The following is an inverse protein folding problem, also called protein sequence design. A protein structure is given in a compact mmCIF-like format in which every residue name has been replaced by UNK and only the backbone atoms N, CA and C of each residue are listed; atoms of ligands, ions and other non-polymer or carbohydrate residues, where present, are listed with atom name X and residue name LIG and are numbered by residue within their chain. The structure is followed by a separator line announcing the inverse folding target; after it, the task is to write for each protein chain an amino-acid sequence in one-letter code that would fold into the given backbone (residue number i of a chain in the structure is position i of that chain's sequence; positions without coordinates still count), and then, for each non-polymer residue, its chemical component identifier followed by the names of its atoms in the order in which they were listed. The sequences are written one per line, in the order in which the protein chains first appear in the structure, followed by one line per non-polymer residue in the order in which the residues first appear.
data_IF_420343825500
#
_entry.id   IF_420343825500
#
_cell.length_a   1.000
_cell.length_b   1.000
_cell.length_c   1.000
_cell.angle_alpha   90.00
_cell.angle_beta   90.00
_cell.angle_gamma   90.00
#
_symmetry.space_group_name_H-M   'P 1'
#
loop_
_entity.id
_entity.type
_entity.pdbx_description
1 polymer ?
#
# COMPACT_ATOMS: atom_id res chain seq x y z
N UNK A 1 26.23 -30.89 -23.31
CA UNK A 1 26.10 -29.60 -22.86
C UNK A 1 24.95 -29.56 -21.34
N UNK A 2 25.67 -29.76 -19.96
CA UNK A 2 24.87 -29.73 -18.48
C UNK A 2 24.34 -28.72 -19.01
N UNK A 3 23.09 -28.79 -18.04
CA UNK A 3 22.20 -27.65 -17.85
C UNK A 3 21.96 -27.78 -16.32
N UNK A 4 22.08 -26.18 -15.43
CA UNK A 4 22.37 -26.48 -14.11
C UNK A 4 21.46 -25.76 -13.91
N UNK A 5 20.45 -26.53 -12.80
CA UNK A 5 19.22 -25.67 -11.97
C UNK A 5 19.63 -24.78 -11.11
N UNK A 6 19.64 -22.82 -11.26
CA UNK A 6 19.93 -22.48 -10.05
C UNK A 6 18.54 -21.74 -9.51
N UNK A 7 18.61 -21.68 -7.89
CA UNK A 7 17.69 -20.67 -7.05
C UNK A 7 18.33 -19.65 -6.98
N UNK A 8 17.31 -18.53 -6.56
CA UNK A 8 17.82 -17.28 -6.26
C UNK A 8 17.69 -16.83 -5.00
N UNK A 9 18.03 -16.08 -4.37
CA UNK A 9 18.12 -15.38 -3.02
C UNK A 9 16.76 -14.38 -2.80
N UNK A 10 16.05 -15.17 -1.62
CA UNK A 10 15.02 -14.64 -1.40
C UNK A 10 15.32 -12.95 -0.62
N UNK A 11 14.00 -12.21 -1.09
CA UNK A 11 14.11 -10.74 -0.63
C UNK A 11 14.81 -10.47 0.15
N UNK A 12 15.90 -8.79 0.58
CA UNK A 12 16.36 -8.83 1.82
C UNK A 12 15.12 -7.51 1.89
N UNK A 13 14.21 -7.66 3.24
CA UNK A 13 13.04 -6.74 3.75
C UNK A 13 13.74 -6.63 5.08
N UNK A 14 13.39 -4.95 4.01
CA UNK A 14 14.09 -3.43 5.22
C UNK A 14 12.63 -3.08 5.97
N UNK A 15 12.73 -3.48 6.75
CA UNK A 15 11.02 -2.94 8.02
C UNK A 15 11.56 -1.57 7.81
N UNK A 16 11.10 -0.40 6.82
CA UNK A 16 11.36 1.08 7.32
C UNK A 16 9.60 1.29 8.33
N UNK A 17 9.96 2.07 9.09
CA UNK A 17 8.90 2.75 9.82
C UNK A 17 8.62 3.98 8.90
N UNK A 18 7.32 3.45 7.89
CA UNK A 18 6.43 4.51 7.40
C UNK A 18 5.23 4.88 8.49
N UNK A 19 5.72 5.76 9.05
CA UNK A 19 4.90 6.15 10.85
C UNK A 19 4.04 7.39 10.39
N UNK A 20 3.50 7.08 9.65
CA UNK A 20 2.65 8.34 8.97
C UNK A 20 1.22 7.94 9.54
N UNK A 21 0.86 7.94 10.52
CA UNK A 21 -0.34 7.66 11.27
C UNK A 21 -0.98 6.05 10.82
N UNK A 22 -0.72 5.14 10.31
CA UNK A 22 -1.28 3.86 10.05
C UNK A 22 -0.49 3.27 11.19
N UNK A 23 -1.23 2.55 12.29
CA UNK A 23 -0.77 2.03 13.14
C UNK A 23 -1.72 1.26 13.82
N UNK A 24 -1.44 -0.34 13.93
CA UNK A 24 -2.26 -1.25 14.41
C UNK A 24 -3.42 -1.25 13.26
N UNK A 25 -4.33 -2.66 14.09
CA UNK A 25 -5.44 -3.12 13.37
C UNK A 25 -6.46 -1.93 12.92
N UNK A 26 -6.21 -0.93 13.62
CA UNK A 26 -7.15 -0.05 12.63
C UNK A 26 -6.71 0.85 11.42
N UNK A 27 -5.28 0.73 11.90
CA UNK A 27 -4.54 1.47 10.53
C UNK A 27 -4.34 0.22 9.34
N UNK A 28 -4.34 -0.63 9.88
CA UNK A 28 -4.55 -2.27 8.87
C UNK A 28 -5.52 -1.96 8.00
N UNK A 29 -6.55 -2.22 8.86
CA UNK A 29 -8.14 -2.47 8.02
C UNK A 29 -8.40 -1.18 7.49
N UNK A 30 -8.24 -0.12 7.92
CA UNK A 30 -8.49 1.31 6.53
C UNK A 30 -7.44 1.17 5.50
N UNK A 31 -6.17 0.24 5.47
CA UNK A 31 -5.76 0.48 4.65
C UNK A 31 -6.20 -0.36 3.53
N UNK A 32 -6.40 -1.51 4.14
CA UNK A 32 -7.08 -2.22 3.57
C UNK A 32 -8.12 -1.72 2.44
N UNK A 33 -9.85 -1.12 3.28
CA UNK A 33 -10.35 -1.05 2.89
C UNK A 33 -10.19 0.45 2.24
N UNK A 34 -9.24 0.97 2.28
CA UNK A 34 -8.78 2.11 0.68
C UNK A 34 -8.38 1.50 -0.14
N UNK A 35 -7.75 0.59 -0.34
CA UNK A 35 -7.59 -0.18 -1.85
C UNK A 35 -8.58 -0.91 -1.98
N UNK A 36 -9.58 -1.34 -1.37
CA UNK A 36 -10.87 -2.19 -1.84
C UNK A 36 -11.95 -1.17 -2.43
N UNK A 37 -11.93 0.01 -1.79
CA UNK A 37 -12.34 1.14 -2.46
C UNK A 37 -12.03 2.23 -3.50
N UNK A 38 -10.66 2.18 -3.44
CA UNK A 38 -10.23 2.46 -5.29
C UNK A 38 -9.70 1.33 -5.88
N UNK A 39 -10.26 0.56 -5.66
CA UNK A 39 -10.56 -0.97 -6.90
C UNK A 39 -9.02 -1.52 -7.24
N UNK A 40 -7.99 -1.08 -6.48
CA UNK A 40 -6.78 -1.56 -5.69
C UNK A 40 -6.13 -3.29 -5.77
N UNK A 41 -6.18 -3.72 -6.49
CA UNK A 41 -5.82 -4.72 -6.73
C UNK A 41 -4.38 -5.50 -5.43
N UNK A 42 -4.61 -6.16 -4.93
CA UNK A 42 -3.71 -6.67 -3.94
C UNK A 42 -3.98 -8.54 -3.36
N UNK A 43 -2.88 -8.88 -3.05
CA UNK A 43 -2.68 -10.28 -2.70
C UNK A 43 -3.13 -10.76 -1.66
N UNK A 44 -3.91 -9.84 -0.67
CA UNK A 44 -4.14 -10.40 0.80
C UNK A 44 -5.57 -11.13 0.42
N UNK A 45 -5.66 -11.92 1.56
CA UNK A 45 -6.83 -12.68 1.68
C UNK A 45 -8.02 -12.26 2.38
N UNK A 46 -7.32 -11.67 3.30
CA UNK A 46 -8.23 -10.73 4.42
C UNK A 46 -7.79 -9.18 5.05
N UNK A 47 -8.09 -8.26 5.61
CA UNK A 47 -7.96 -7.25 6.02
C UNK A 47 -6.98 -7.26 6.99
N UNK A 48 -6.92 -8.22 7.48
CA UNK A 48 -5.51 -8.97 9.05
C UNK A 48 -4.66 -9.77 8.36
N UNK A 49 -4.48 -9.56 7.04
CA UNK A 49 -3.36 -10.33 6.57
C UNK A 49 -2.06 -9.27 7.09
N UNK A 50 -0.97 -9.86 7.83
CA UNK A 50 0.17 -9.44 7.66
C UNK A 50 1.00 -8.52 7.21
N UNK A 51 1.44 -9.59 5.61
CA UNK A 51 1.94 -9.56 4.36
C UNK A 51 1.36 -9.42 2.95
N UNK A 52 1.49 -8.55 2.50
CA UNK A 52 0.91 -9.09 0.78
C UNK A 52 1.46 -7.92 0.10
N UNK A 53 0.99 -8.06 -1.23
CA UNK A 53 1.62 -7.55 -2.45
C UNK A 53 0.73 -6.68 -2.96
N UNK A 54 1.31 -5.37 -3.88
CA UNK A 54 0.43 -4.68 -4.29
C UNK A 54 1.58 -4.14 -5.61
N UNK A 55 0.88 -3.99 -6.59
CA UNK A 55 0.89 -3.80 -7.74
C UNK A 55 1.66 -2.10 -7.62
N UNK A 56 3.08 -1.75 -7.87
CA UNK A 56 3.56 -0.32 -7.90
C UNK A 56 2.46 0.61 -8.52
N UNK A 57 2.54 0.24 -9.91
CA UNK A 57 1.45 0.87 -10.69
C UNK A 57 0.39 1.16 -9.83
N UNK A 58 -0.37 0.49 -9.51
CA UNK A 58 -1.83 0.38 -8.81
C UNK A 58 -1.27 1.22 -7.53
N UNK A 59 -0.66 1.63 -6.48
CA UNK A 59 -0.41 2.48 -5.68
C UNK A 59 -0.30 3.54 -6.39
N UNK A 60 0.75 4.21 -7.78
CA UNK A 60 1.10 5.27 -8.31
C UNK A 60 0.04 6.23 -8.72
N UNK A 61 -0.67 4.78 -9.11
CA UNK A 61 -2.61 5.00 -9.39
C UNK A 61 -3.58 5.79 -8.47
N UNK A 62 -3.45 4.91 -7.35
CA UNK A 62 -3.83 5.55 -5.92
C UNK A 62 -3.69 7.12 -5.67
N UNK A 63 -1.93 6.83 -5.57
CA UNK A 63 -1.54 8.10 -5.27
C UNK A 63 -1.81 9.69 -6.04
N UNK A 64 -2.23 9.24 -7.42
CA UNK A 64 -2.63 10.14 -8.70
C UNK A 64 -4.00 10.42 -7.85
N UNK A 65 -4.77 9.86 -7.73
CA UNK A 65 -6.25 9.70 -7.72
C UNK A 65 -6.55 10.66 -6.77
N UNK A 66 -5.84 10.35 -5.02
CA UNK A 66 -6.25 10.89 -4.15
C UNK A 66 -5.25 12.75 -4.48
N UNK A 67 -4.30 12.60 -4.83
CA UNK A 67 -3.63 13.58 -4.87
C UNK A 67 -3.89 14.76 -6.11
N UNK A 68 -4.23 14.37 -6.94
CA UNK A 68 -5.21 15.33 -8.47
C UNK A 68 -6.86 15.26 -7.51
N UNK A 69 -7.84 14.95 -6.82
CA UNK A 69 -8.72 14.62 -6.32
C UNK A 69 -9.84 14.78 -7.41
N UNK A 70 -9.19 13.86 -8.15
CA UNK A 70 -10.36 13.31 -9.48
C UNK A 70 -11.83 12.76 -9.12
N UNK A 71 -12.19 12.65 -9.90
CA UNK A 71 -13.87 12.10 -10.19
C UNK A 71 -14.31 11.07 -9.31
N UNK A 72 -13.32 10.02 -9.35
CA UNK A 72 -13.23 9.05 -8.73
C UNK A 72 -12.91 9.12 -7.06
N UNK A 73 -12.21 9.95 -6.93
CA UNK A 73 -11.76 10.42 -5.20
C UNK A 73 -13.18 10.86 -5.42
N UNK A 74 -13.59 12.17 -5.64
CA UNK A 74 -14.76 12.89 -5.01
C UNK A 74 -16.05 11.56 -4.82
N UNK A 75 -16.21 10.76 -5.72
CA UNK A 75 -17.50 9.70 -5.18
C UNK A 75 -16.41 8.57 -4.02
N UNK A 76 -15.72 9.06 -3.56
CA UNK A 76 -15.50 8.43 -2.47
C UNK A 76 -14.83 9.13 -1.46
N UNK A 77 -14.85 10.20 -1.48
CA UNK A 77 -13.99 11.12 -0.37
C UNK A 77 -14.95 11.18 0.52
N UNK A 78 -15.80 10.75 1.21
CA UNK A 78 -16.58 10.90 2.55
C UNK A 78 -15.90 9.83 3.11
N UNK A 79 -16.22 8.37 2.40
CA UNK A 79 -15.69 7.05 3.39
C UNK A 79 -14.61 7.23 3.39
N UNK A 80 -13.48 7.92 2.37
CA UNK A 80 -12.25 7.59 2.34
C UNK A 80 -11.70 8.76 3.78
N UNK A 81 -12.34 9.64 3.80
CA UNK A 81 -12.26 10.42 5.29
C UNK A 81 -12.58 9.86 6.35
N UNK A 82 -13.54 9.22 6.57
CA UNK A 82 -13.93 8.24 7.56
C UNK A 82 -12.83 7.39 7.64
N UNK A 83 -12.09 6.32 6.72
CA UNK A 83 -11.08 5.15 7.16
C UNK A 83 -10.01 6.29 7.80
N UNK A 84 -9.30 7.58 6.87
CA UNK A 84 -8.08 8.37 7.31
C UNK A 84 -8.66 8.41 9.04
N UNK A 85 -9.84 8.78 9.25
CA UNK A 85 -9.97 8.79 10.70
C UNK A 85 -9.80 7.85 11.60
N UNK A 86 -10.31 7.01 10.91
CA UNK A 86 -10.22 5.53 12.09
C UNK A 86 -9.08 5.05 12.03
N UNK A 87 -8.35 5.20 10.90
CA UNK A 87 -6.35 5.66 10.92
C UNK A 87 -6.09 6.42 11.90
N UNK A 88 -6.67 7.66 12.42
CA UNK A 88 -5.89 8.74 12.86
C UNK A 88 -4.87 9.65 12.16
N UNK A 89 -5.13 9.44 10.80
CA UNK A 89 -3.82 9.73 9.91
C UNK A 89 -4.66 11.06 9.08
N UNK A 90 -4.07 11.80 8.44
CA UNK A 90 -4.58 12.60 7.30
C UNK A 90 -4.36 12.58 6.36
N UNK A 91 -5.10 12.91 4.81
CA UNK A 91 -4.66 12.72 3.36
C UNK A 91 -3.16 13.07 3.12
N UNK A 92 -2.33 14.22 4.02
CA UNK A 92 -1.12 14.39 3.39
C UNK A 92 -0.31 13.44 3.93
N UNK A 93 -0.50 12.94 5.17
CA UNK A 93 0.42 11.89 6.05
C UNK A 93 0.03 10.41 5.17
N UNK A 94 -1.07 10.17 4.58
CA UNK A 94 -1.26 9.16 3.83
C UNK A 94 -0.77 9.24 2.53
N UNK A 95 -0.69 10.29 1.93
CA UNK A 95 0.05 10.53 0.49
C UNK A 95 1.84 10.23 1.04
N UNK A 96 1.73 10.87 1.68
CA UNK A 96 3.43 10.67 2.16
C UNK A 96 3.31 9.24 2.18
N UNK A 97 2.83 8.59 3.11
CA UNK A 97 3.10 7.47 2.90
C UNK A 97 3.26 6.06 2.09
N UNK A 98 2.25 6.62 0.96
CA UNK A 98 2.51 5.96 -0.59
C UNK A 98 3.45 6.25 -0.88
N UNK A 99 4.07 7.59 -0.83
CA UNK A 99 5.46 8.12 -1.66
C UNK A 99 6.23 7.27 -1.35
N UNK A 100 6.38 7.02 0.22
CA UNK A 100 7.25 6.29 1.04
C UNK A 100 7.28 4.90 -0.12
N UNK A 101 6.44 4.29 0.69
CA UNK A 101 6.14 2.62 -0.05
C UNK A 101 6.70 2.41 -1.51
N UNK A 102 6.46 3.82 -2.25
CA UNK A 102 6.85 3.44 -3.72
C UNK A 102 8.36 3.63 -3.92
N UNK A 103 8.79 4.62 -3.04
CA UNK A 103 10.37 5.20 -3.34
C UNK A 103 10.99 4.36 -2.82
N UNK A 104 10.75 3.62 -1.67
CA UNK A 104 11.79 2.85 -0.45
C UNK A 104 11.67 1.27 -1.06
N UNK A 105 10.62 0.84 -1.35
CA UNK A 105 10.88 -0.59 -2.39
C UNK A 105 11.66 -1.03 -3.71
N UNK A 106 11.52 -1.80 -3.61
CA UNK A 106 12.84 -2.36 -4.32
C UNK A 106 12.30 -1.62 -5.70
N UNK A 107 13.18 -1.22 -6.06
CA UNK A 107 12.89 -0.11 -7.55
C UNK A 107 13.07 -0.79 -9.06
N UNK A 108 13.55 -2.57 -8.72
CA UNK A 108 13.98 -3.53 -9.79
C UNK A 108 12.59 -4.58 -9.37
N UNK A 109 11.45 -4.60 -8.63
CA UNK A 109 10.46 -5.20 -8.53
C UNK A 109 9.12 -4.38 -9.00
N UNK A 110 8.22 -4.93 -9.32
CA UNK A 110 6.61 -4.32 -10.31
C UNK A 110 6.07 -4.54 -8.77
N UNK A 111 6.04 -5.54 -7.91
CA UNK A 111 5.08 -5.34 -7.07
C UNK A 111 5.80 -4.54 -5.20
N UNK A 112 5.12 -3.93 -4.62
CA UNK A 112 5.89 -3.73 -3.59
C UNK A 112 4.93 -4.25 -1.93
N UNK A 113 5.97 -4.78 -1.37
CA UNK A 113 5.49 -5.97 -0.27
C UNK A 113 4.67 -4.94 0.86
N UNK A 114 4.29 -4.55 1.19
CA UNK A 114 3.12 -4.24 2.28
C UNK A 114 3.49 -5.28 3.40
N UNK A 115 4.12 -4.69 4.69
CA UNK A 115 4.35 -5.52 6.01
C UNK A 115 3.55 -4.63 7.09
N UNK A 116 2.99 -5.38 8.25
CA UNK A 116 2.85 -4.63 9.57
C UNK A 116 3.29 -5.00 11.04
N UNK A 117 4.20 -5.95 10.31
CA UNK A 117 5.35 -6.40 11.61
C UNK A 117 6.41 -5.22 11.76
#
# INVERSE_FOLDING_TARGET
MSRSLHTGKIYRIEYMNCNHGMFGGDGQEAFYNILSMFDIANSAEDEFDDDYEVQRIELERLRTIIGEENETYQAHAEEFHEELNRARTSKEDFINMLDLLIKESDPSNDWVLISWF
#
